data_IF_091506383310
#
_entry.id   IF_091506383310
#
_cell.length_a   1.000
_cell.length_b   1.000
_cell.length_c   1.000
_cell.angle_alpha   90.00
_cell.angle_beta   90.00
_cell.angle_gamma   90.00
#
_symmetry.space_group_name_H-M   'P 1'
#
loop_
_entity.id
_entity.type
_entity.pdbx_description
1 polymer ?
#
# COMPACT_ATOMS: atom_id res chain seq x y z
N UNK A 1 -15.30 -3.31 24.00
CA UNK A 1 -14.16 -4.14 23.84
C UNK A 1 -13.90 -4.62 24.96
N UNK A 2 -13.51 -3.48 26.16
CA UNK A 2 -12.78 -3.78 27.52
C UNK A 2 -11.33 -3.78 26.82
N UNK A 3 -10.61 -3.78 27.69
CA UNK A 3 -9.00 -4.14 27.73
C UNK A 3 -8.91 -5.88 27.77
N UNK A 4 -8.02 -6.62 27.23
CA UNK A 4 -7.34 -7.53 27.20
C UNK A 4 -8.91 -8.67 26.85
N UNK A 5 -10.01 -8.18 25.94
CA UNK A 5 -11.20 -8.88 25.40
C UNK A 5 -10.30 -9.40 23.92
N UNK A 6 -10.97 -10.41 23.69
CA UNK A 6 -10.72 -11.35 22.29
C UNK A 6 -12.20 -11.49 21.88
N UNK A 7 -12.44 -10.99 20.57
CA UNK A 7 -13.80 -11.49 19.75
C UNK A 7 -13.08 -12.33 18.90
N UNK A 8 -13.66 -12.93 18.37
CA UNK A 8 -13.07 -14.02 17.47
C UNK A 8 -14.83 -14.00 16.50
N UNK A 9 -15.03 -13.81 15.39
CA UNK A 9 -16.12 -13.92 14.13
C UNK A 9 -15.98 -15.49 13.20
N UNK A 10 -16.55 -15.84 13.01
CA UNK A 10 -15.89 -17.12 11.70
C UNK A 10 -17.24 -17.87 10.79
N UNK A 11 -16.92 -18.27 9.65
CA UNK A 11 -17.69 -18.84 8.88
C UNK A 11 -19.08 -17.87 8.63
N UNK A 12 -19.03 -16.56 8.50
CA UNK A 12 -20.37 -15.44 8.98
C UNK A 12 -20.69 -15.02 7.32
N UNK A 13 -21.63 -14.91 7.03
CA UNK A 13 -22.68 -14.49 6.12
C UNK A 13 -23.28 -13.22 5.82
N UNK A 14 -23.20 -12.57 5.17
CA UNK A 14 -24.53 -11.22 5.58
C UNK A 14 -24.91 -11.34 3.80
N UNK A 15 -26.23 -10.86 3.93
CA UNK A 15 -26.95 -10.73 2.28
C UNK A 15 -26.66 -9.36 1.72
N UNK A 16 -26.44 -8.37 2.57
CA UNK A 16 -26.22 -7.03 2.24
C UNK A 16 -25.02 -6.28 2.63
N UNK A 17 -24.17 -6.54 3.65
CA UNK A 17 -22.74 -5.73 4.39
C UNK A 17 -22.26 -6.08 5.17
N UNK A 18 -20.83 -6.30 5.77
CA UNK A 18 -19.91 -6.75 6.78
C UNK A 18 -20.72 -8.14 7.57
N UNK A 19 -19.53 -8.54 6.75
CA UNK A 19 -20.50 -10.23 6.99
C UNK A 19 -19.77 -10.77 7.40
N UNK A 20 -19.30 -10.55 8.64
CA UNK A 20 -18.90 -10.74 10.13
C UNK A 20 -19.79 -9.71 10.80
N UNK A 21 -19.37 -8.36 10.85
CA UNK A 21 -19.78 -7.35 11.36
C UNK A 21 -20.19 -5.91 10.59
N UNK A 22 -21.45 -5.15 10.90
CA UNK A 22 -21.92 -4.14 10.44
C UNK A 22 -21.90 -3.67 11.45
N UNK A 23 -21.39 -2.53 11.69
CA UNK A 23 -21.86 -1.00 12.63
C UNK A 23 -21.50 0.34 12.26
N UNK A 24 -22.13 0.90 13.03
CA UNK A 24 -21.80 2.58 12.49
C UNK A 24 -20.23 3.27 12.67
N UNK A 25 -20.30 2.61 14.06
CA UNK A 25 -18.91 3.54 14.51
C UNK A 25 -17.95 1.74 15.03
N UNK A 26 -16.73 1.97 15.01
CA UNK A 26 -15.90 0.99 15.48
C UNK A 26 -14.98 1.24 16.56
N UNK A 27 -14.90 1.53 17.96
CA UNK A 27 -13.58 2.23 18.61
C UNK A 27 -13.20 0.53 19.29
N UNK A 28 -11.87 0.01 19.39
CA UNK A 28 -11.57 -0.58 20.13
C UNK A 28 -10.81 -0.61 21.47
N UNK A 29 -10.62 -0.95 22.34
CA UNK A 29 -9.87 -0.51 23.45
C UNK A 29 -8.83 -1.16 23.36
N UNK A 30 -7.88 -0.26 24.21
CA UNK A 30 -6.35 -0.83 24.55
C UNK A 30 -5.99 -1.82 24.77
N UNK A 31 -5.11 -3.30 23.94
CA UNK A 31 -4.69 -4.09 23.91
C UNK A 31 -6.04 -4.87 23.64
N UNK A 32 -6.31 -4.94 23.02
CA UNK A 32 -7.71 -5.53 22.89
C UNK A 32 -7.75 -6.26 21.33
N UNK A 33 -8.63 -7.81 20.91
CA UNK A 33 -8.07 -8.22 19.32
C UNK A 33 -9.16 -8.44 18.94
N UNK A 34 -9.80 -8.08 17.78
CA UNK A 34 -10.51 -8.41 16.96
C UNK A 34 -10.11 -9.41 15.86
N UNK A 35 -10.92 -10.68 16.00
CA UNK A 35 -10.50 -11.46 14.43
C UNK A 35 -11.68 -11.69 14.01
N UNK A 36 -11.55 -11.58 12.67
CA UNK A 36 -13.31 -12.46 12.03
C UNK A 36 -12.00 -12.62 10.33
N UNK A 37 -12.67 -14.16 10.21
CA UNK A 37 -12.27 -15.02 9.55
C UNK A 37 -13.21 -16.15 8.76
N UNK A 38 -13.23 -16.00 7.25
CA UNK A 38 -14.07 -16.91 6.53
C UNK A 38 -15.31 -15.98 6.26
N UNK A 39 -15.28 -14.99 6.24
CA UNK A 39 -16.47 -13.95 6.16
C UNK A 39 -16.88 -13.45 4.84
N UNK A 40 -18.17 -13.60 4.39
CA UNK A 40 -18.77 -13.02 2.98
C UNK A 40 -19.74 -12.58 3.52
N UNK A 41 -19.66 -10.86 2.36
CA UNK A 41 -21.31 -10.47 2.12
C UNK A 41 -21.55 -10.08 -0.11
N UNK A 42 -22.64 -10.19 0.51
CA UNK A 42 -23.09 -9.93 -1.26
C UNK A 42 -22.92 -8.64 -1.63
N UNK A 43 -22.57 -7.12 -0.98
CA UNK A 43 -22.21 -5.80 -0.80
C UNK A 43 -21.11 -5.33 -0.21
N UNK A 44 -20.91 -4.49 0.77
CA UNK A 44 -19.38 -3.85 0.97
C UNK A 44 -19.09 -4.33 2.43
N UNK A 45 -17.79 -4.35 2.25
CA UNK A 45 -16.82 -4.91 3.51
C UNK A 45 -17.09 -6.69 3.81
N UNK A 46 -16.44 -7.21 3.25
CA UNK A 46 -16.18 -9.03 3.09
C UNK A 46 -16.09 -9.16 4.84
N UNK A 47 -15.72 -8.85 5.71
CA UNK A 47 -15.53 -9.16 7.25
C UNK A 47 -16.58 -7.67 8.33
N UNK A 48 -15.96 -6.54 7.55
CA UNK A 48 -16.40 -5.28 8.28
C UNK A 48 -16.58 -4.57 7.31
N UNK A 49 -18.33 -4.33 7.72
CA UNK A 49 -18.94 -2.70 7.47
C UNK A 49 -18.72 -1.28 8.33
N UNK A 50 -18.15 -0.80 8.41
CA UNK A 50 -18.68 0.42 9.15
C UNK A 50 -18.43 1.95 8.35
N UNK A 51 -20.28 2.48 8.97
CA UNK A 51 -20.49 3.98 8.37
C UNK A 51 -19.29 4.72 8.19
N UNK A 52 -19.40 5.02 9.73
CA UNK A 52 -18.04 6.26 10.13
C UNK A 52 -17.41 6.27 10.29
N UNK A 53 -16.74 5.35 11.75
CA UNK A 53 -15.52 5.13 11.54
C UNK A 53 -14.65 4.17 12.76
N UNK A 54 -13.54 3.18 12.51
CA UNK A 54 -12.88 2.12 12.70
C UNK A 54 -11.43 3.02 13.87
N UNK A 55 -11.81 3.12 14.82
CA UNK A 55 -10.54 3.64 15.70
C UNK A 55 -10.07 2.40 16.21
N UNK A 56 -8.69 2.21 15.95
CA UNK A 56 -8.22 0.85 16.62
C UNK A 56 -7.00 1.85 17.68
N UNK A 57 -7.07 1.19 18.85
CA UNK A 57 -6.75 1.94 20.02
C UNK A 57 -5.17 1.46 20.42
N UNK A 58 -4.24 2.29 21.02
CA UNK A 58 -3.03 1.72 21.07
C UNK A 58 -2.97 0.22 21.71
N UNK A 59 -2.01 -0.58 21.22
CA UNK A 59 -1.99 -1.96 21.60
C UNK A 59 -2.69 -2.85 20.67
N UNK A 60 -3.82 -2.60 20.41
CA UNK A 60 -5.13 -3.26 19.70
C UNK A 60 -4.84 -3.81 18.56
N UNK A 61 -5.43 -5.17 18.22
CA UNK A 61 -5.31 -5.78 17.36
C UNK A 61 -6.51 -6.48 16.49
N UNK A 62 -6.51 -5.76 15.19
CA UNK A 62 -7.78 -6.71 14.51
C UNK A 62 -7.12 -6.71 13.31
N UNK A 63 -7.35 -8.53 13.08
CA UNK A 63 -6.90 -9.83 12.02
C UNK A 63 -7.93 -9.67 11.50
N UNK A 64 -8.50 -9.73 9.87
CA UNK A 64 -9.22 -9.74 9.08
C UNK A 64 -9.14 -10.62 7.67
N UNK A 65 -9.50 -12.08 7.96
CA UNK A 65 -8.81 -13.15 6.64
C UNK A 65 -10.09 -13.76 6.37
N UNK A 66 -9.54 -14.10 4.51
CA UNK A 66 -10.55 -15.03 4.26
C UNK A 66 -11.34 -14.83 3.74
N UNK A 67 -11.84 -13.37 3.51
CA UNK A 67 -13.24 -12.80 3.07
C UNK A 67 -13.69 -12.36 1.68
N UNK A 68 -14.65 -11.91 1.64
CA UNK A 68 -15.28 -11.66 -0.01
C UNK A 68 -16.15 -10.89 -0.11
N UNK A 69 -16.30 -9.76 -0.98
CA UNK A 69 -17.50 -8.33 -0.93
C UNK A 69 -17.93 -8.38 -2.04
N UNK A 70 -19.25 -8.99 -2.39
CA UNK A 70 -19.53 -8.76 -3.87
C UNK A 70 -19.33 -6.89 -4.30
N UNK A 71 -19.48 -6.12 -3.76
CA UNK A 71 -19.10 -4.75 -3.76
C UNK A 71 -17.79 -4.19 -3.22
N UNK A 72 -17.30 -3.11 -2.74
CA UNK A 72 -15.78 -2.44 -1.89
C UNK A 72 -15.48 -2.67 -0.56
N UNK A 73 -14.53 -3.25 -0.54
CA UNK A 73 -13.66 -3.43 0.50
C UNK A 73 -14.06 -4.75 0.86
N UNK A 74 -12.93 -5.86 0.10
CA UNK A 74 -13.39 -7.23 0.32
C UNK A 74 -13.03 -7.58 1.63
N UNK A 75 -12.62 -7.24 2.62
CA UNK A 75 -12.34 -7.41 4.00
C UNK A 75 -12.72 -6.37 4.67
N UNK A 76 -12.73 -4.72 4.55
CA UNK A 76 -13.51 -3.80 5.50
C UNK A 76 -13.59 -2.77 4.33
N UNK A 77 -14.93 -1.97 4.48
CA UNK A 77 -15.06 -1.33 3.69
C UNK A 77 -15.08 -0.03 5.60
N UNK A 78 -14.96 1.10 5.19
CA UNK A 78 -15.22 1.68 6.06
C UNK A 78 -15.17 3.53 5.89
N UNK A 79 -15.95 4.40 6.42
CA UNK A 79 -15.48 6.10 5.99
C UNK A 79 -14.27 6.68 6.38
N UNK A 80 -13.88 6.34 7.71
CA UNK A 80 -12.56 6.10 8.35
C UNK A 80 -11.60 5.68 9.13
N UNK A 81 -10.60 5.25 8.49
CA UNK A 81 -9.75 4.61 9.37
C UNK A 81 -8.50 4.66 10.55
N UNK A 82 -8.47 4.84 11.67
CA UNK A 82 -7.88 5.32 12.18
C UNK A 82 -7.01 4.63 13.48
N UNK A 83 -5.86 4.47 12.97
CA UNK A 83 -5.06 3.88 13.95
C UNK A 83 -3.70 4.81 14.85
N UNK A 84 -3.97 4.64 15.90
CA UNK A 84 -2.90 5.45 17.05
C UNK A 84 -1.92 3.83 17.57
N UNK A 85 -1.03 5.06 18.39
CA UNK A 85 0.31 4.46 18.33
C UNK A 85 0.14 3.20 18.69
N UNK A 86 0.98 1.88 18.25
CA UNK A 86 1.30 0.61 18.40
C UNK A 86 0.16 -0.14 18.21
N UNK A 87 -0.79 0.59 17.51
CA UNK A 87 -2.14 -0.24 16.94
C UNK A 87 -1.68 -1.50 15.74
N UNK A 88 -2.66 -2.25 15.27
CA UNK A 88 -2.11 -2.96 14.19
C UNK A 88 -3.31 -3.84 13.50
N UNK A 89 -3.26 -3.18 12.48
CA UNK A 89 -4.43 -3.97 11.30
C UNK A 89 -3.56 -4.72 10.30
N UNK A 90 -3.92 -6.33 10.40
CA UNK A 90 -3.50 -7.29 9.21
C UNK A 90 -4.41 -7.63 8.74
N UNK A 91 -4.87 -7.48 7.51
CA UNK A 91 -5.65 -7.75 5.96
C UNK A 91 -5.12 -8.69 5.30
N UNK A 92 -5.48 -10.48 5.28
CA UNK A 92 -5.25 -11.05 4.02
C UNK A 92 -6.56 -12.29 3.63
N UNK A 93 -6.13 -12.16 2.21
CA UNK A 93 -7.44 -12.97 1.32
C UNK A 93 -8.81 -12.50 1.38
N UNK A 94 -8.25 -10.97 1.33
CA UNK A 94 -9.53 -10.15 0.86
C UNK A 94 -10.20 -10.07 -0.73
N UNK A 95 -11.06 -9.98 -1.27
CA UNK A 95 -11.44 -10.07 -2.51
C UNK A 95 -13.04 -9.29 -2.45
N UNK A 96 -12.36 -8.34 -3.06
CA UNK A 96 -13.64 -7.45 -4.19
C UNK A 96 -14.00 -7.46 -5.41
N UNK A 97 -14.23 -8.45 -6.35
CA UNK A 97 -14.01 -8.91 -7.90
C UNK A 97 -14.82 -7.94 -8.55
N UNK A 98 -16.01 -7.62 -8.21
CA UNK A 98 -16.43 -6.31 -9.18
C UNK A 98 -16.01 -4.90 -8.70
N UNK A 99 -15.61 -4.59 -7.51
CA UNK A 99 -15.23 -3.30 -7.42
C UNK A 99 -13.75 -3.26 -7.00
N UNK A 100 -13.76 -2.31 -5.88
CA UNK A 100 -12.50 -1.31 -5.34
C UNK A 100 -11.88 -1.72 -4.00
N UNK A 101 -10.77 -1.71 -3.54
CA UNK A 101 -10.18 -2.11 -2.02
C UNK A 101 -10.17 -3.57 -1.96
N UNK A 102 -9.53 -4.50 -2.83
CA UNK A 102 -9.32 -5.63 -2.58
C UNK A 102 -9.20 -6.14 -1.68
N UNK A 103 -8.50 -5.43 -0.39
CA UNK A 103 -8.86 -5.81 1.15
C UNK A 103 -9.66 -4.92 1.90
N UNK A 104 -9.04 -3.90 1.43
CA UNK A 104 -9.39 -2.33 2.20
C UNK A 104 -9.79 -1.34 1.63
N UNK A 105 -11.05 -0.78 1.58
CA UNK A 105 -11.90 0.39 0.93
C UNK A 105 -12.27 1.32 1.92
N UNK A 106 -11.46 2.52 2.17
CA UNK A 106 -11.49 3.74 3.08
C UNK A 106 -12.40 4.74 2.14
N UNK A 107 -12.58 5.59 3.24
CA UNK A 107 -12.83 7.13 2.66
C UNK A 107 -11.59 7.76 2.85
N UNK A 108 -11.24 7.92 3.96
CA UNK A 108 -9.92 8.63 4.63
C UNK A 108 -8.84 7.41 5.17
N UNK A 109 -7.88 7.06 5.68
CA UNK A 109 -6.54 6.54 6.19
C UNK A 109 -5.61 7.39 7.18
N UNK A 110 -5.65 7.50 8.42
CA UNK A 110 -4.72 8.03 9.19
C UNK A 110 -3.75 6.90 10.10
N UNK A 111 -2.57 6.92 9.94
CA UNK A 111 -2.24 5.84 10.98
C UNK A 111 -1.11 6.10 11.35
N UNK A 112 -1.19 5.81 13.15
CA UNK A 112 0.30 6.53 13.79
C UNK A 112 0.63 5.00 14.50
N UNK A 113 0.16 3.80 13.90
CA UNK A 113 0.15 2.69 13.95
C UNK A 113 1.88 1.99 13.71
N UNK A 114 2.36 0.92 13.92
CA UNK A 114 3.34 0.52 13.92
C UNK A 114 3.54 -0.46 12.59
N UNK A 115 2.34 -0.78 12.45
CA UNK A 115 2.08 -1.65 10.63
C UNK A 115 0.15 -1.94 10.76
N UNK A 116 0.31 -1.30 9.30
CA UNK A 116 -0.65 -1.47 8.46
C UNK A 116 -0.26 -2.62 7.60
N UNK A 117 -1.28 -3.87 7.00
CA UNK A 117 -0.55 -4.59 6.59
C UNK A 117 -1.74 -5.61 5.92
N UNK A 118 -1.18 -5.10 4.45
CA UNK A 118 -2.37 -6.25 3.71
C UNK A 118 -1.59 -7.23 2.50
N UNK A 119 -2.51 -8.89 2.32
CA UNK A 119 -1.85 -9.46 1.85
C UNK A 119 -3.09 -10.08 1.27
N UNK A 120 -2.56 -10.69 -0.43
CA UNK A 120 -3.16 -11.67 -1.36
C UNK A 120 -4.78 -11.35 -1.32
N UNK A 121 -4.59 -9.95 -1.79
CA UNK A 121 -5.91 -9.41 -2.21
C UNK A 121 -6.08 -9.23 -3.05
N UNK A 122 -7.31 -9.09 -3.89
CA UNK A 122 -8.10 -8.87 -5.54
C UNK A 122 -8.97 -8.01 -5.20
N UNK A 123 -8.89 -6.49 -6.49
CA UNK A 123 -9.63 -6.18 -6.71
C UNK A 123 -10.49 -6.15 -7.89
N UNK A 124 -11.40 -6.47 -8.36
CA UNK A 124 -11.81 -6.17 -9.79
C UNK A 124 -12.00 -4.82 -10.66
N UNK A 125 -11.53 -3.26 -10.13
CA UNK A 125 -11.18 -2.44 -10.36
C UNK A 125 -9.77 -1.51 -10.14
N UNK A 126 -9.52 -0.92 -9.10
CA UNK A 126 -8.55 -0.18 -8.48
C UNK A 126 -8.20 -0.38 -6.73
N UNK A 127 -7.23 -0.57 -6.40
CA UNK A 127 -7.01 -0.29 -4.74
C UNK A 127 -6.60 -1.82 -4.62
N UNK A 128 -5.86 -2.90 -5.03
CA UNK A 128 -6.10 -4.23 -4.74
C UNK A 128 -5.71 -4.65 -3.46
N UNK A 129 -4.63 -4.25 -2.59
CA UNK A 129 -4.63 -4.05 -1.33
C UNK A 129 -5.53 -3.13 -0.75
N UNK A 130 -5.54 -1.93 -0.62
CA UNK A 130 -5.84 -0.56 -0.44
C UNK A 130 -6.76 0.34 -1.43
N UNK A 131 -7.79 1.00 -1.02
CA UNK A 131 -8.28 2.13 -1.87
C UNK A 131 -8.72 2.86 -0.70
N UNK A 132 -7.94 4.40 -0.88
CA UNK A 132 -8.55 5.44 -0.47
C UNK A 132 -9.26 6.15 -0.69
N UNK A 133 -10.45 6.83 -0.33
CA UNK A 133 -11.36 7.89 -1.40
C UNK A 133 -10.51 9.45 -1.00
N UNK A 134 -10.39 9.79 -0.25
CA UNK A 134 -10.16 11.29 0.15
C UNK A 134 -8.18 11.76 0.69
N UNK A 135 -8.13 10.84 1.51
CA UNK A 135 -6.73 11.35 1.94
C UNK A 135 -5.78 9.68 3.07
N UNK A 136 -4.74 9.97 2.81
CA UNK A 136 -3.83 8.98 3.03
C UNK A 136 -2.76 9.32 4.21
N UNK A 137 -2.39 9.16 5.56
CA UNK A 137 -1.30 9.31 6.04
C UNK A 137 -0.96 8.65 6.51
N UNK A 138 0.13 7.73 6.49
CA UNK A 138 0.47 6.27 7.61
C UNK A 138 2.14 7.23 8.21
N UNK A 139 1.96 7.30 9.56
CA UNK A 139 3.89 7.65 9.98
C UNK A 139 3.54 6.29 10.96
N UNK A 140 3.87 5.65 9.96
CA UNK A 140 4.30 4.10 10.19
C UNK A 140 4.66 3.20 9.14
N UNK A 141 4.45 1.67 9.39
CA UNK A 141 4.33 0.65 7.93
C UNK A 141 3.74 0.45 7.49
N UNK A 142 3.37 0.86 6.13
CA UNK A 142 2.32 0.15 5.22
C UNK A 142 2.72 -0.91 4.47
N UNK A 143 2.55 -2.15 4.52
CA UNK A 143 2.54 -3.21 4.30
C UNK A 143 2.04 -3.73 2.66
N UNK A 144 2.31 -3.85 1.92
CA UNK A 144 1.76 -4.78 0.92
C UNK A 144 2.13 -6.07 0.14
N UNK A 145 1.71 -6.82 0.39
CA UNK A 145 2.25 -8.53 -0.44
C UNK A 145 1.14 -9.28 -1.12
N UNK A 146 1.80 -9.20 -2.47
CA UNK A 146 0.61 -10.26 -3.35
C UNK A 146 -0.44 -9.59 -3.54
N UNK A 147 -0.74 -8.69 -3.73
CA UNK A 147 -2.19 -7.94 -3.73
C UNK A 147 -2.30 -7.39 -5.03
N UNK A 148 -3.49 -7.83 -5.99
CA UNK A 148 -3.83 -7.51 -7.45
C UNK A 148 -5.03 -6.84 -7.36
N UNK A 149 -4.66 -5.88 -8.87
CA UNK A 149 -6.15 -4.78 -9.33
C UNK A 149 -5.84 -5.08 -11.09
N UNK A 150 -7.45 -5.32 -11.18
CA UNK A 150 -7.75 -5.32 -12.75
C UNK A 150 -7.56 -4.36 -13.79
N UNK A 151 -7.18 -2.76 -12.81
CA UNK A 151 -7.46 -1.62 -13.68
C UNK A 151 -5.82 -1.12 -13.16
N UNK A 152 -6.23 -0.49 -12.01
CA UNK A 152 -4.83 0.25 -11.25
C UNK A 152 -4.55 0.18 -9.93
N UNK A 153 -3.42 0.74 -9.36
CA UNK A 153 -3.38 0.46 -7.76
C UNK A 153 -3.10 -0.86 -7.18
N UNK A 154 -2.44 -1.49 -8.15
CA UNK A 154 -2.21 -2.94 -7.88
C UNK A 154 -1.98 -3.14 -5.66
N UNK A 155 -0.94 -2.00 -5.23
CA UNK A 155 -0.74 -2.25 -4.21
C UNK A 155 -2.03 -0.98 -3.36
N UNK A 156 -1.70 0.05 -3.86
CA UNK A 156 -2.08 1.11 -3.03
C UNK A 156 -3.38 2.17 -4.39
N UNK A 157 -4.32 2.28 -4.04
CA UNK A 157 -5.04 3.14 -5.12
C UNK A 157 -5.37 5.09 -4.09
N UNK A 158 -4.93 5.88 -4.04
CA UNK A 158 -5.35 7.26 -3.40
C UNK A 158 -6.28 8.01 -4.56
N UNK A 159 -7.91 7.99 -4.42
CA UNK A 159 -8.28 9.20 -5.06
C UNK A 159 -8.87 9.96 -5.14
N UNK A 160 -8.25 11.03 -4.31
CA UNK A 160 -8.11 12.55 -3.87
C UNK A 160 -7.44 12.90 -2.97
N UNK A 161 -7.01 13.83 -2.90
CA UNK A 161 -6.45 14.66 -1.11
C UNK A 161 -4.96 14.35 -0.94
N UNK A 162 -4.29 14.34 -0.06
CA UNK A 162 -2.66 14.14 0.02
C UNK A 162 -2.55 12.72 0.49
N UNK A 163 -1.52 12.53 0.00
CA UNK A 163 -0.78 11.04 -0.03
C UNK A 163 0.23 11.36 0.93
N UNK A 164 0.57 10.56 2.28
CA UNK A 164 2.01 10.65 2.74
C UNK A 164 1.96 9.18 3.47
N UNK A 165 3.17 8.53 3.23
CA UNK A 165 3.60 7.09 3.88
C UNK A 165 4.90 7.33 3.99
N UNK A 166 5.30 6.99 5.53
CA UNK A 166 6.47 7.11 6.18
C UNK A 166 7.33 6.10 5.80
N UNK A 167 6.81 4.88 5.71
CA UNK A 167 7.35 3.50 5.58
C UNK A 167 6.47 2.57 4.58
N UNK A 168 7.18 2.18 3.32
CA UNK A 168 6.30 2.01 2.26
C UNK A 168 6.82 0.44 1.69
N UNK A 169 6.82 -0.49 2.67
CA UNK A 169 6.82 -2.16 2.13
C UNK A 169 6.38 -2.63 1.13
N UNK A 170 6.38 -3.06 -0.08
CA UNK A 170 5.78 -3.65 -1.05
C UNK A 170 6.40 -5.19 -1.31
N UNK A 171 5.50 -6.25 -1.57
CA UNK A 171 6.47 -7.66 -1.70
C UNK A 171 4.59 -8.00 -3.00
N UNK A 172 4.98 -7.16 -4.22
CA UNK A 172 3.88 -7.61 -4.73
C UNK A 172 4.30 -8.80 -6.21
N UNK A 173 3.67 -9.65 -6.03
CA UNK A 173 3.51 -10.21 -7.48
C UNK A 173 2.65 -9.80 -8.72
N UNK A 174 3.41 -9.38 -9.45
CA UNK A 174 3.00 -8.43 -10.57
C UNK A 174 2.19 -9.62 -11.72
N UNK A 175 1.22 -9.71 -12.13
CA UNK A 175 0.59 -10.23 -13.36
C UNK A 175 1.31 -9.45 -14.53
N UNK A 176 1.46 -9.73 -15.69
CA UNK A 176 1.41 -9.08 -17.07
C UNK A 176 1.39 -8.02 -17.12
N UNK A 177 1.30 -6.82 -17.09
CA UNK A 177 0.82 -5.04 -17.00
C UNK A 177 0.31 -5.29 -15.73
N UNK A 178 0.41 -5.44 -14.74
CA UNK A 178 0.38 -5.20 -13.67
C UNK A 178 1.94 -4.50 -12.93
N UNK A 179 1.37 -2.95 -12.74
CA UNK A 179 2.25 -2.16 -12.04
C UNK A 179 1.92 -2.01 -10.36
N UNK A 180 2.92 -2.02 -9.60
CA UNK A 180 3.53 -1.40 -8.20
C UNK A 180 2.92 0.11 -8.23
N UNK A 181 1.47 0.30 -8.60
CA UNK A 181 1.21 1.54 -8.36
C UNK A 181 0.60 1.99 -6.87
N UNK A 182 1.28 2.87 -6.39
CA UNK A 182 0.78 4.20 -5.35
C UNK A 182 0.48 5.22 -6.74
N UNK A 183 -0.70 4.92 -6.27
CA UNK A 183 -1.54 6.16 -7.26
C UNK A 183 -2.64 7.03 -6.70
N UNK A 184 -1.82 8.38 -6.63
CA UNK A 184 -2.38 9.56 -5.88
C UNK A 184 -2.73 10.56 -7.05
N UNK A 185 -4.01 11.48 -6.46
CA UNK A 185 -4.23 12.38 -7.28
C UNK A 185 -3.48 13.74 -7.47
N UNK A 186 -3.27 14.05 -5.97
CA UNK A 186 -2.26 15.35 -6.11
C UNK A 186 -0.80 15.17 -5.45
N UNK A 187 -0.50 15.05 -4.03
CA UNK A 187 0.68 15.24 -3.59
C UNK A 187 1.32 13.80 -3.12
N UNK A 188 1.86 13.07 -3.53
CA UNK A 188 2.56 11.75 -3.14
C UNK A 188 3.83 12.16 -2.43
N UNK A 189 4.16 12.02 -0.74
CA UNK A 189 5.30 11.99 -0.48
C UNK A 189 5.39 10.65 0.69
N UNK A 190 6.55 9.89 -0.02
CA UNK A 190 7.13 8.89 0.75
C UNK A 190 8.50 8.88 1.38
N UNK A 191 8.10 8.76 2.52
CA UNK A 191 9.73 9.22 3.52
C UNK A 191 10.91 8.19 2.93
N UNK A 192 10.79 6.51 3.54
CA UNK A 192 11.14 5.67 2.70
C UNK A 192 10.34 4.30 1.51
N UNK A 193 10.86 4.37 0.86
CA UNK A 193 10.21 2.67 0.10
C UNK A 193 11.14 2.01 -0.14
N UNK A 194 10.63 0.35 0.48
CA UNK A 194 11.53 -0.93 -0.08
C UNK A 194 10.29 -1.75 -1.18
N UNK A 195 11.24 -2.00 -2.26
CA UNK A 195 10.89 -2.78 -2.93
C UNK A 195 11.42 -4.63 -3.13
N UNK A 196 10.82 -5.41 -2.75
CA UNK A 196 11.54 -6.66 -2.92
C UNK A 196 10.35 -7.54 -3.51
N UNK A 197 10.64 -7.22 -5.08
CA UNK A 197 9.68 -7.57 -6.38
C UNK A 197 10.72 -9.08 -6.81
N UNK A 198 9.68 -9.63 -7.61
CA UNK A 198 9.91 -10.77 -8.43
C UNK A 198 9.92 -10.11 -10.24
N UNK A 199 10.22 -11.16 -10.79
CA UNK A 199 10.96 -10.75 -11.99
C UNK A 199 9.50 -9.95 -12.76
N UNK A 200 10.54 -9.82 -13.82
CA UNK A 200 9.26 -8.23 -14.45
C UNK A 200 8.49 -7.51 -14.06
N UNK A 201 8.85 -7.39 -12.91
CA UNK A 201 8.31 -5.96 -11.97
C UNK A 201 8.20 -5.01 -12.25
N UNK A 202 7.56 -3.97 -12.46
CA UNK A 202 7.44 -2.28 -12.59
C UNK A 202 6.75 -1.39 -11.00
N UNK A 203 7.45 -0.78 -10.49
CA UNK A 203 7.10 0.29 -9.75
C UNK A 203 7.10 1.60 -10.60
N UNK A 204 5.46 1.84 -10.09
CA UNK A 204 4.93 2.99 -11.11
C UNK A 204 4.42 4.09 -10.14
N UNK A 205 4.95 5.16 -9.67
CA UNK A 205 4.31 6.35 -9.05
C UNK A 205 3.66 7.32 -10.25
N UNK A 206 2.37 7.52 -9.71
CA UNK A 206 1.23 8.20 -10.88
C UNK A 206 0.52 9.31 -9.96
N UNK A 207 0.74 10.32 -10.37
CA UNK A 207 -0.19 11.72 -10.19
C UNK A 207 -1.25 12.13 -11.30
N UNK A 208 -1.63 12.77 -10.86
CA UNK A 208 -2.83 13.71 -11.88
C UNK A 208 -1.44 14.89 -12.65
N UNK A 209 -2.18 15.72 -13.74
CA UNK A 209 -1.70 16.67 -14.05
C UNK A 209 -1.40 17.36 -13.03
N UNK A 210 -0.55 17.82 -12.52
CA UNK A 210 -0.24 19.12 -11.65
C UNK A 210 -0.24 18.85 -10.10
N UNK A 211 0.07 17.20 -9.89
CA UNK A 211 0.47 16.49 -8.72
C UNK A 211 1.70 16.64 -8.44
N UNK A 212 2.41 16.24 -7.21
CA UNK A 212 3.78 16.34 -6.90
C UNK A 212 3.94 14.65 -6.35
N UNK A 213 5.16 14.07 -6.59
CA UNK A 213 5.85 13.14 -5.90
C UNK A 213 7.44 14.20 -5.58
N UNK A 214 7.44 13.15 -4.36
CA UNK A 214 7.95 13.58 -2.94
C UNK A 214 9.29 12.16 -2.80
N UNK A 215 9.82 11.81 -3.35
CA UNK A 215 10.37 10.53 -2.19
C UNK A 215 11.63 11.07 -1.70
N UNK A 216 11.89 10.77 -0.15
CA UNK A 216 13.34 11.16 0.62
C UNK A 216 13.99 9.96 0.54
N UNK A 217 13.59 8.44 0.50
CA UNK A 217 14.03 7.69 0.10
C UNK A 217 13.87 6.24 -0.24
N UNK A 218 14.51 5.76 -1.34
CA UNK A 218 14.26 4.71 -2.01
C UNK A 218 14.63 3.73 -2.74
N UNK A 219 14.64 2.56 -1.87
CA UNK A 219 15.55 1.24 -1.28
C UNK A 219 14.98 0.14 -2.32
N UNK A 220 15.27 -0.06 -3.54
CA UNK A 220 15.25 -1.38 -4.31
C UNK A 220 15.76 -2.88 -4.24
N UNK A 221 15.45 -3.14 -3.20
CA UNK A 221 15.89 -4.83 -3.06
C UNK A 221 15.30 -5.65 -3.99
N UNK A 222 15.70 -5.83 -5.06
CA UNK A 222 16.13 -6.90 -6.04
C UNK A 222 16.67 -8.39 -5.86
N UNK A 223 15.35 -9.01 -5.41
CA UNK A 223 16.19 -9.99 -5.41
C UNK A 223 17.17 -10.93 -6.29
N UNK A 224 18.77 -11.60 -5.92
CA UNK A 224 19.29 -11.64 -6.92
C UNK A 224 18.81 -12.70 -8.54
N UNK A 225 18.30 -13.68 -8.12
CA UNK A 225 17.59 -14.66 -8.73
C UNK A 225 16.62 -13.50 -10.15
N UNK A 226 16.51 -12.48 -9.89
CA UNK A 226 15.81 -11.65 -10.60
C UNK A 226 16.41 -10.40 -11.48
N UNK A 227 17.43 -10.31 -11.42
CA UNK A 227 18.17 -8.98 -11.88
C UNK A 227 18.23 -8.88 -13.34
N UNK A 228 17.45 -9.45 -13.84
CA UNK A 228 17.40 -9.11 -15.62
C UNK A 228 16.13 -7.98 -16.09
N UNK A 229 15.24 -7.68 -15.28
CA UNK A 229 14.12 -7.36 -16.10
C UNK A 229 13.44 -6.62 -15.14
N UNK A 230 13.85 -5.98 -13.64
CA UNK A 230 13.67 -4.96 -13.17
C UNK A 230 13.64 -3.33 -14.08
N UNK A 231 12.75 -3.01 -13.69
CA UNK A 231 13.04 -1.68 -14.56
C UNK A 231 11.63 -0.81 -13.67
N UNK A 232 11.99 0.14 -12.50
CA UNK A 232 11.45 1.59 -11.96
C UNK A 232 11.48 2.47 -13.18
N UNK A 233 9.91 2.93 -13.12
CA UNK A 233 9.14 4.38 -14.08
C UNK A 233 8.70 4.79 -13.14
N UNK A 234 9.18 5.66 -12.70
CA UNK A 234 8.51 6.98 -12.21
C UNK A 234 7.83 7.99 -13.54
N UNK A 235 6.52 8.09 -13.81
CA UNK A 235 6.07 8.92 -14.22
C UNK A 235 5.31 9.92 -13.82
N UNK A 236 5.31 11.57 -13.34
CA UNK A 236 4.75 12.68 -13.56
C UNK A 236 3.73 13.07 -15.01
N UNK A 237 2.46 13.59 -14.53
CA UNK A 237 1.98 14.11 -15.66
C UNK A 237 2.29 15.60 -15.63
N UNK A 238 3.18 15.25 -17.02
CA UNK A 238 3.69 16.94 -17.69
C UNK A 238 4.54 17.85 -16.93
N UNK A 239 5.06 17.21 -15.54
CA UNK A 239 6.14 18.32 -14.86
C UNK A 239 7.79 17.41 -14.21
N UNK A 240 8.52 17.49 -13.81
CA UNK A 240 9.47 17.32 -13.15
C UNK A 240 9.44 16.39 -12.06
N UNK A 241 9.99 15.54 -12.53
CA UNK A 241 10.31 14.46 -10.92
C UNK A 241 11.70 14.87 -10.69
N UNK A 242 11.94 15.42 -9.19
CA UNK A 242 13.17 15.52 -8.86
C UNK A 242 13.86 14.46 -8.16
N UNK A 243 14.65 13.45 -8.96
CA UNK A 243 15.57 12.73 -7.90
C UNK A 243 16.74 13.75 -7.80
N UNK A 244 16.84 13.00 -6.27
CA UNK A 244 18.61 13.41 -5.60
C UNK A 244 18.49 12.43 -5.63
N UNK A 245 20.40 12.76 -6.09
CA UNK A 245 21.38 11.75 -6.47
C UNK A 245 22.62 12.10 -4.96
N UNK A 246 23.20 11.03 -4.44
CA UNK A 246 23.59 10.85 -3.51
C UNK A 246 25.12 12.49 -3.43
N UNK A 247 25.13 12.76 -4.52
CA UNK A 247 26.09 13.74 -4.55
C UNK A 247 25.37 15.14 -4.22
N UNK A 248 24.10 15.05 -3.70
CA UNK A 248 22.97 16.22 -3.09
C UNK A 248 22.69 17.15 -4.38
N UNK A 249 22.50 17.03 -5.59
CA UNK A 249 22.30 17.08 -6.73
C UNK A 249 20.91 16.87 -7.34
N UNK A 250 19.84 17.60 -7.39
CA UNK A 250 18.62 17.19 -7.96
C UNK A 250 18.14 17.26 -9.35
N UNK A 251 17.91 15.73 -9.74
CA UNK A 251 17.46 15.93 -10.98
C UNK A 251 16.04 15.50 -11.81
N UNK A 252 15.93 16.36 -12.95
CA UNK A 252 14.34 16.38 -13.52
C UNK A 252 14.61 14.92 -14.32
N UNK A 253 13.44 13.91 -14.30
CA UNK A 253 13.29 12.64 -14.53
C UNK A 253 13.40 12.78 -16.10
N UNK A 254 12.87 13.53 -16.81
CA UNK A 254 12.92 14.20 -18.35
C UNK A 254 14.48 13.98 -18.77
N UNK A 255 15.32 13.64 -17.52
CA UNK A 255 17.01 14.33 -18.00
C UNK A 255 17.15 12.86 -17.65
N UNK A 256 17.87 11.70 -18.64
CA UNK A 256 18.50 10.24 -18.37
C UNK A 256 19.60 10.52 -17.27
N UNK A 257 18.74 9.54 -16.13
CA UNK A 257 19.63 8.99 -15.27
C UNK A 257 19.95 7.76 -15.89
N UNK A 258 21.57 7.51 -15.77
CA UNK A 258 22.28 6.12 -16.15
C UNK A 258 21.88 5.45 -15.29
N UNK A 259 21.03 4.45 -15.31
CA UNK A 259 21.24 3.00 -14.21
C UNK A 259 22.51 2.55 -14.61
N UNK A 260 23.70 2.67 -14.00
CA UNK A 260 25.28 1.69 -13.90
C UNK A 260 25.11 0.03 -12.61
N UNK A 261 25.19 -0.11 -12.70
CA UNK A 261 25.44 -1.98 -12.86
C UNK A 261 26.84 -1.71 -11.82
N UNK A 262 26.87 -1.83 -10.51
CA UNK A 262 28.08 -1.89 -9.79
C UNK A 262 28.35 -3.27 -8.64
N UNK A 263 28.87 -3.65 -8.74
CA UNK A 263 29.41 -4.99 -7.73
C UNK A 263 28.51 -4.69 -6.15
N UNK A 264 27.69 -3.46 -5.95
CA UNK A 264 27.58 -3.36 -4.72
C UNK A 264 25.74 -3.26 -4.95
N UNK A 265 25.59 -3.20 -6.52
CA UNK A 265 24.05 -2.59 -6.40
C UNK A 265 23.48 -1.99 -7.62
N UNK A 266 22.69 -2.12 -8.11
CA UNK A 266 21.88 -0.88 -9.31
C UNK A 266 22.22 0.23 -8.03
N UNK A 267 22.72 1.31 -8.81
CA UNK A 267 22.56 2.88 -7.73
C UNK A 267 22.33 3.73 -8.51
N UNK A 268 21.51 4.85 -8.65
CA UNK A 268 20.84 5.96 -9.36
C UNK A 268 22.19 7.14 -9.20
N UNK A 269 23.47 6.83 -10.04
CA UNK A 269 24.26 8.29 -10.34
C UNK A 269 23.62 8.96 -11.20
N UNK A 270 24.14 10.46 -11.20
CA UNK A 270 24.38 11.01 -12.33
C UNK A 270 24.99 11.15 -12.81
N UNK A 271 25.11 11.39 -14.56
CA UNK A 271 26.43 11.64 -15.29
C UNK A 271 27.40 12.55 -15.20
N UNK A 272 27.16 13.59 -13.84
CA UNK A 272 27.99 14.40 -13.16
C UNK A 272 28.80 13.70 -12.21
N UNK A 273 28.71 12.52 -12.07
CA UNK A 273 29.29 11.51 -10.51
C UNK A 273 30.27 10.74 -10.68
N UNK A 274 31.65 11.29 -10.28
CA UNK A 274 32.88 10.20 -10.94
C UNK A 274 32.95 8.90 -10.44
N UNK A 275 32.60 8.24 -11.70
CA UNK A 275 32.78 6.78 -11.19
C UNK A 275 34.07 6.46 -10.47
N UNK A 276 33.90 5.40 -9.26
CA UNK A 276 34.94 5.00 -7.96
C UNK A 276 35.71 4.50 -9.21
N UNK A 277 36.67 5.31 -9.03
CA UNK A 277 38.53 4.79 -9.34
C UNK A 277 38.22 3.05 -9.23
N UNK A 278 38.06 1.90 -10.07
CA UNK A 278 38.48 0.63 -9.47
C UNK A 278 39.79 0.49 -9.13
N UNK A 279 39.87 0.51 -8.00
CA UNK A 279 40.53 0.05 -7.25
C UNK A 279 41.46 -1.36 -8.17
N UNK A 280 42.69 -1.81 -8.96
CA UNK A 280 43.10 -2.13 -9.75
C UNK A 280 43.98 -2.84 -9.01
N UNK A 281 43.74 -3.56 -7.83
CA UNK A 281 44.71 -4.15 -7.10
C UNK A 281 44.89 -5.78 -7.85
N UNK A 282 46.09 -5.49 -8.90
CA UNK A 282 46.94 -6.69 -9.04
C UNK A 282 47.74 -7.84 -8.23
#
# INVERSE_FOLDING_TARGET
>A
LHRNASVQIENSYAAMAGGGMKVDSLDTFADARLEIVNATSKGSGGGIMVANAVQIRPNATIVVRDTVSGSAGGSIHVGALLLSENGTLQVSNGSAPASFGGCIFAGTVESNATLLAVSDCNAGSAGGGLYVKQSLSVNGVLRTTRTRAAVTGSSVFVSGGDTRVASLEMNTVLGPGAAVAVTAENIVRLDSVELIGAEGAMFELVTNPGGEVMVESLNVVVNEKFRKSAASRVSAGSHSISMVCDCGEAWHGGCLAATEETDEGAEIRCTSCPLPRSNNRT
#
